data_IF_058409776187
#
_entry.id   IF_058409776187
#
_cell.length_a   1.000
_cell.length_b   1.000
_cell.length_c   1.000
_cell.angle_alpha   90.00
_cell.angle_beta   90.00
_cell.angle_gamma   90.00
#
_symmetry.space_group_name_H-M   'P 1'
#
loop_
_entity.id
_entity.type
_entity.pdbx_description
1 polymer ?
#
# COMPACT_ATOMS: atom_id res chain seq x y z
N UNK A 1 5.32 -25.38 15.48
CA UNK A 1 5.40 -25.51 13.91
C UNK A 1 5.28 -26.64 13.37
N UNK A 2 5.31 -28.08 14.26
CA UNK A 2 5.04 -29.16 13.89
C UNK A 2 4.21 -30.03 14.06
N UNK A 3 2.96 -29.27 14.62
CA UNK A 3 1.41 -29.50 14.24
C UNK A 3 0.54 -29.08 13.13
N UNK A 4 1.00 -28.60 12.71
CA UNK A 4 -0.03 -27.35 11.64
C UNK A 4 0.23 -28.68 10.36
N UNK A 5 -0.91 -28.57 9.63
CA UNK A 5 -1.05 -29.32 8.39
C UNK A 5 -0.47 -28.84 7.27
N UNK A 6 0.56 -29.25 6.37
CA UNK A 6 0.79 -28.59 4.74
C UNK A 6 0.57 -28.03 4.79
N UNK A 7 1.30 -27.13 3.78
CA UNK A 7 0.78 -25.51 3.38
C UNK A 7 -0.20 -25.79 2.31
N UNK A 8 -0.25 -26.74 1.40
CA UNK A 8 -1.22 -26.96 0.43
C UNK A 8 -2.42 -27.17 1.23
N UNK A 9 -2.29 -27.59 1.91
CA UNK A 9 -4.10 -28.39 3.20
C UNK A 9 -4.58 -26.99 3.07
N UNK A 10 -3.79 -26.37 3.75
CA UNK A 10 -3.95 -25.17 4.50
C UNK A 10 -4.38 -24.25 3.64
N UNK A 11 -4.16 -24.06 1.92
CA UNK A 11 -4.35 -23.36 0.76
C UNK A 11 -5.34 -23.62 0.70
N UNK A 12 -5.85 -24.91 0.45
CA UNK A 12 -7.43 -25.96 0.03
C UNK A 12 -8.25 -25.68 0.54
N UNK A 13 -8.28 -25.36 1.93
CA UNK A 13 -9.09 -25.06 3.14
C UNK A 13 -9.49 -23.21 3.36
N UNK A 14 -8.49 -22.50 2.73
CA UNK A 14 -8.48 -21.07 3.09
C UNK A 14 -9.70 -20.65 1.39
N UNK A 15 -9.25 -21.71 0.61
CA UNK A 15 -10.31 -21.58 -1.05
C UNK A 15 -11.47 -22.13 -1.41
N UNK A 16 -11.35 -23.47 -0.20
CA UNK A 16 -12.99 -23.91 -0.45
C UNK A 16 -13.86 -22.84 1.01
N UNK A 17 -12.87 -21.75 1.68
CA UNK A 17 -13.87 -21.42 3.03
C UNK A 17 -13.90 -19.93 1.54
N UNK A 18 -12.93 -19.44 1.07
CA UNK A 18 -13.65 -17.94 0.00
C UNK A 18 -15.05 -18.97 -0.67
N UNK A 19 -15.68 -18.12 -0.83
CA UNK A 19 -16.75 -18.38 -1.59
C UNK A 19 -16.54 -17.88 -3.11
N UNK A 20 -17.60 -18.03 -4.38
CA UNK A 20 -17.18 -17.49 -5.45
C UNK A 20 -16.78 -16.12 -5.55
N UNK A 21 -15.71 -15.89 -6.40
CA UNK A 21 -15.81 -14.23 -6.57
C UNK A 21 -17.25 -13.92 -6.74
N UNK A 22 -17.23 -12.63 -6.34
CA UNK A 22 -18.54 -11.81 -6.32
C UNK A 22 -18.19 -11.07 -7.43
N UNK A 23 -19.01 -10.58 -8.85
CA UNK A 23 -18.61 -9.97 -9.30
C UNK A 23 -18.58 -8.46 -9.67
N UNK A 24 -18.04 -7.60 -10.33
CA UNK A 24 -17.85 -5.99 -10.05
C UNK A 24 -17.04 -5.96 -8.36
N UNK A 25 -16.87 -6.69 -7.50
CA UNK A 25 -16.21 -6.83 -6.23
C UNK A 25 -14.68 -6.51 -6.63
N UNK A 26 -13.63 -5.43 -6.08
CA UNK A 26 -12.55 -5.66 -6.21
C UNK A 26 -11.79 -4.91 -5.08
N UNK A 27 -10.69 -5.80 -4.62
CA UNK A 27 -9.83 -5.22 -3.40
C UNK A 27 -10.17 -3.61 -2.78
N UNK A 28 -10.77 -3.67 -1.49
CA UNK A 28 -10.88 -2.27 -1.34
C UNK A 28 -9.88 -1.33 -1.06
N UNK A 29 -9.54 -0.11 -2.38
CA UNK A 29 -8.32 -0.21 -2.66
C UNK A 29 -7.95 1.04 -1.69
N UNK A 30 -9.17 1.75 -0.41
CA UNK A 30 -9.36 3.44 0.08
C UNK A 30 -8.16 3.02 0.88
N UNK A 31 -7.32 2.63 1.69
CA UNK A 31 -6.47 3.13 2.45
C UNK A 31 -4.95 2.84 1.32
N UNK A 32 -5.06 1.64 0.64
CA UNK A 32 -3.94 1.80 -0.05
C UNK A 32 -3.62 2.94 -1.47
N UNK A 33 -4.97 3.41 -1.76
CA UNK A 33 -5.02 5.04 -2.80
C UNK A 33 -4.29 6.14 -1.35
N UNK A 34 -5.16 6.29 -0.35
CA UNK A 34 -4.68 7.59 0.72
C UNK A 34 -3.09 7.83 1.11
N UNK A 35 -2.46 6.11 1.40
CA UNK A 35 -0.85 6.25 1.17
C UNK A 35 -0.31 6.70 -0.10
N UNK A 36 -0.19 6.35 -1.20
CA UNK A 36 0.01 6.78 -1.85
C UNK A 36 -0.05 8.09 -2.43
N UNK A 37 -1.13 8.55 -2.74
CA UNK A 37 -1.14 10.32 -2.59
C UNK A 37 -0.37 10.90 -1.47
N UNK A 38 -0.94 10.59 -0.34
CA UNK A 38 -0.32 10.91 1.17
C UNK A 38 1.19 10.79 0.78
N UNK A 39 2.23 10.10 0.28
CA UNK A 39 3.41 9.90 0.26
C UNK A 39 4.27 10.24 -0.98
N UNK A 40 3.27 10.62 -1.98
CA UNK A 40 3.57 11.64 -3.11
C UNK A 40 3.82 12.77 -2.67
N UNK A 41 2.66 13.10 -2.34
CA UNK A 41 2.04 14.71 -1.50
C UNK A 41 3.69 15.20 -0.92
N UNK A 42 4.38 14.16 0.53
CA UNK A 42 5.56 14.76 1.00
C UNK A 42 6.69 15.14 -0.05
N UNK A 43 6.51 13.81 -1.04
CA UNK A 43 7.82 13.62 -1.91
C UNK A 43 7.91 15.28 -2.44
N UNK A 44 6.81 15.59 -3.34
CA UNK A 44 6.50 16.51 -4.06
C UNK A 44 6.63 18.03 -3.33
N UNK A 45 6.16 18.00 -1.69
CA UNK A 45 6.43 19.26 -0.95
C UNK A 45 8.01 19.34 -0.62
N UNK A 46 8.75 18.52 0.39
CA UNK A 46 9.88 17.98 0.54
C UNK A 46 10.82 19.04 -0.49
N UNK A 47 10.70 18.29 -2.05
CA UNK A 47 11.56 18.72 -3.01
C UNK A 47 11.34 20.20 -3.21
N UNK A 48 9.77 20.67 -3.53
CA UNK A 48 9.88 21.89 -3.63
C UNK A 48 10.57 22.93 -2.54
N UNK A 49 10.15 22.58 -1.66
CA UNK A 49 10.73 23.53 0.01
C UNK A 49 12.35 22.96 -0.30
N UNK A 50 12.65 22.19 -0.46
CA UNK A 50 14.78 22.07 -0.77
C UNK A 50 14.87 23.07 -1.98
N UNK A 51 14.08 22.58 -3.31
CA UNK A 51 14.50 23.75 -4.17
C UNK A 51 14.18 24.68 -3.92
N UNK A 52 13.17 25.53 -3.06
CA UNK A 52 13.50 27.26 -2.67
C UNK A 52 14.52 27.42 -1.78
N UNK A 53 14.45 26.65 -0.99
CA UNK A 53 15.52 26.50 0.02
C UNK A 53 17.25 26.93 -1.30
N UNK A 54 17.43 26.16 -2.29
CA UNK A 54 18.57 26.63 -3.01
C UNK A 54 18.86 27.86 -3.93
N UNK A 55 17.45 28.34 -4.43
CA UNK A 55 17.07 28.65 -5.32
C UNK A 55 16.94 30.87 -4.24
N UNK A 56 16.06 30.69 -3.88
CA UNK A 56 14.91 32.18 -2.93
C UNK A 56 16.27 32.03 -1.29
N UNK A 57 16.51 31.15 -0.84
CA UNK A 57 17.19 31.62 0.52
C UNK A 57 18.96 31.92 0.24
N UNK A 58 19.08 33.30 0.71
CA UNK A 58 20.61 33.10 0.32
C UNK A 58 21.51 33.01 1.53
N UNK A 59 21.09 32.38 2.37
CA UNK A 59 21.49 31.81 3.47
C UNK A 59 21.79 33.14 4.52
N UNK A 60 22.24 33.12 5.80
CA UNK A 60 22.79 34.43 6.39
C UNK A 60 24.16 34.70 6.03
#
# INVERSE_FOLDING_TARGET
MFKRPPIEERIAARQRERGPLKPGTVFPHGPAKMLFFFGIGVVVVTHIIALSMYFVDKGP
#
